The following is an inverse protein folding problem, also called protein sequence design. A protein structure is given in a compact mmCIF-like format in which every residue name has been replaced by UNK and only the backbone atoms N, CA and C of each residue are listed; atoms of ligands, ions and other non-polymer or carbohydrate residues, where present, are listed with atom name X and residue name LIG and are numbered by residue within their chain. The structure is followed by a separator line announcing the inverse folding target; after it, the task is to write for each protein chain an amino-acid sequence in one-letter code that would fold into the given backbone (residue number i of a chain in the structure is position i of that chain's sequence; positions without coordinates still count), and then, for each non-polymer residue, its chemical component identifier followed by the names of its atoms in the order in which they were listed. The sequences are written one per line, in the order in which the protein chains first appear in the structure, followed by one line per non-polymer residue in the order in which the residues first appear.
data_IF_732054121197
#
_entry.id   IF_732054121197
#
_cell.length_a   1.000
_cell.length_b   1.000
_cell.length_c   1.000
_cell.angle_alpha   90.00
_cell.angle_beta   90.00
_cell.angle_gamma   90.00
#
_symmetry.space_group_name_H-M   'P 1'
#
loop_
_entity.id
_entity.type
_entity.pdbx_description
1 polymer ?
#
# COMPACT_ATOMS: atom_id res chain seq x y z
N UNK A 1 22.97 -14.80 -12.56
CA UNK A 1 22.25 -15.57 -11.33
C UNK A 1 20.79 -15.03 -11.45
N UNK A 2 19.89 -16.22 -11.25
CA UNK A 2 18.22 -15.29 -10.96
C UNK A 2 17.80 -16.01 -9.39
N UNK A 3 17.53 -15.24 -8.80
CA UNK A 3 17.18 -15.19 -7.40
C UNK A 3 16.28 -16.40 -7.27
N UNK A 4 16.74 -17.20 -6.20
CA UNK A 4 15.74 -18.73 -5.88
C UNK A 4 14.11 -18.12 -5.08
N UNK A 5 14.13 -16.45 -4.63
CA UNK A 5 13.00 -16.48 -4.15
C UNK A 5 11.71 -15.27 -4.92
N UNK A 6 12.68 -14.23 -5.49
CA UNK A 6 11.39 -13.57 -6.64
C UNK A 6 11.78 -13.69 -8.10
N UNK A 7 12.57 -15.19 -8.40
CA UNK A 7 12.88 -15.18 -9.73
C UNK A 7 13.75 -14.31 -10.93
N UNK A 8 13.96 -13.38 -10.07
CA UNK A 8 14.58 -11.97 -11.36
C UNK A 8 16.31 -12.08 -11.32
N UNK A 9 16.79 -11.65 -12.12
CA UNK A 9 17.94 -11.91 -12.25
C UNK A 9 18.69 -10.72 -11.26
N UNK A 10 20.04 -10.75 -10.66
CA UNK A 10 20.61 -10.94 -9.95
C UNK A 10 21.61 -9.82 -10.49
N UNK A 11 21.47 -8.65 -10.75
CA UNK A 11 22.97 -7.59 -11.36
C UNK A 11 23.97 -7.77 -10.32
N UNK A 12 25.18 -7.95 -11.01
CA UNK A 12 26.69 -8.20 -10.43
C UNK A 12 27.10 -7.24 -9.55
N UNK A 13 26.02 -6.01 -9.00
CA UNK A 13 26.43 -5.17 -8.38
C UNK A 13 25.84 -5.22 -7.19
N UNK A 14 24.60 -5.60 -6.98
CA UNK A 14 23.64 -5.98 -5.64
C UNK A 14 24.32 -6.88 -4.67
N UNK A 15 23.96 -6.58 -4.00
CA UNK A 15 24.49 -7.99 -2.56
C UNK A 15 23.50 -9.13 -2.35
N UNK A 16 23.89 -10.04 -3.04
CA UNK A 16 23.11 -11.47 -2.77
C UNK A 16 23.63 -12.21 -1.85
N UNK A 17 22.81 -13.36 -1.38
CA UNK A 17 23.03 -14.19 -0.49
C UNK A 17 23.24 -15.49 -1.20
N UNK A 18 23.94 -16.52 -0.46
CA UNK A 18 24.25 -18.00 -1.44
C UNK A 18 23.97 -18.67 -0.36
N UNK A 19 23.45 -19.29 -0.22
CA UNK A 19 23.15 -20.65 0.69
C UNK A 19 24.79 -21.42 0.74
N UNK A 20 25.25 -21.46 2.68
CA UNK A 20 26.40 -21.97 2.66
C UNK A 20 26.27 -23.69 2.46
N UNK A 21 25.02 -24.39 2.24
CA UNK A 21 24.78 -26.08 1.96
C UNK A 21 25.80 -26.44 0.50
N UNK A 22 26.68 -26.86 1.02
CA UNK A 22 27.19 -27.60 -0.60
C UNK A 22 26.48 -28.16 -2.10
N UNK A 23 25.49 -28.69 -1.16
CA UNK A 23 24.35 -29.34 -2.50
C UNK A 23 23.28 -28.48 -2.76
N UNK A 24 23.01 -27.28 -2.40
CA UNK A 24 22.02 -26.33 -2.33
C UNK A 24 21.95 -24.93 -3.66
N UNK A 25 23.53 -24.58 -3.59
CA UNK A 25 23.65 -23.54 -4.28
C UNK A 25 22.39 -22.50 -4.72
N UNK A 26 21.47 -23.02 -4.27
CA UNK A 26 20.61 -21.25 -4.47
C UNK A 26 21.29 -20.09 -3.99
N UNK A 27 20.29 -18.78 -4.41
CA UNK A 27 20.91 -17.71 -4.75
C UNK A 27 20.17 -16.20 -4.56
N UNK A 28 19.92 -16.27 -3.02
CA UNK A 28 18.82 -15.00 -3.18
C UNK A 28 19.30 -13.76 -3.28
N UNK A 29 18.56 -12.47 -3.70
CA UNK A 29 18.43 -11.21 -2.93
C UNK A 29 18.58 -10.84 -1.41
N UNK A 30 19.63 -9.84 -1.01
CA UNK A 30 19.30 -9.82 0.36
C UNK A 30 17.85 -9.35 1.16
N UNK A 31 16.98 -8.66 0.24
CA UNK A 31 15.76 -8.04 0.64
C UNK A 31 14.90 -9.82 0.61
N UNK A 32 14.76 -10.67 -0.70
CA UNK A 32 13.83 -11.58 -0.86
C UNK A 32 14.65 -12.79 0.23
N UNK A 33 15.50 -12.64 1.18
CA UNK A 33 16.20 -13.70 2.31
C UNK A 33 14.98 -13.09 3.16
N UNK A 34 14.56 -12.33 3.63
CA UNK A 34 14.27 -11.59 4.42
C UNK A 34 14.82 -10.89 5.59
N UNK A 35 16.20 -10.81 5.34
CA UNK A 35 17.19 -10.40 6.43
C UNK A 35 17.73 -9.13 5.96
N UNK A 36 17.75 -8.15 6.44
CA UNK A 36 18.30 -7.10 6.55
C UNK A 36 19.82 -7.04 7.47
N UNK A 37 20.82 -5.98 6.87
CA UNK A 37 22.21 -6.16 7.57
C UNK A 37 22.33 -6.96 8.40
N UNK A 38 22.58 -7.58 7.78
CA UNK A 38 24.14 -8.75 8.13
C UNK A 38 24.87 -8.68 8.21
N UNK A 39 25.95 -8.88 9.26
CA UNK A 39 27.62 -8.74 9.51
C UNK A 39 28.10 -10.04 8.36
N UNK A 40 29.27 -9.55 7.38
CA UNK A 40 29.83 -10.63 6.74
C UNK A 40 30.00 -12.03 7.46
N UNK A 41 30.07 -12.60 8.57
CA UNK A 41 30.04 -13.66 9.12
C UNK A 41 29.30 -14.26 9.89
N UNK A 42 27.93 -13.65 9.63
CA UNK A 42 26.56 -14.11 9.46
C UNK A 42 26.08 -14.36 8.02
N UNK A 43 26.89 -13.83 6.85
CA UNK A 43 26.67 -14.21 5.27
C UNK A 43 27.15 -15.54 5.18
N UNK A 44 28.21 -15.42 5.93
CA UNK A 44 29.48 -16.87 5.41
C UNK A 44 28.60 -18.09 5.67
N UNK A 45 28.17 -18.03 7.11
CA UNK A 45 26.92 -19.01 7.62
C UNK A 45 25.52 -18.97 7.10
N UNK A 46 25.06 -18.71 6.41
CA UNK A 46 23.59 -18.48 5.36
C UNK A 46 23.08 -19.48 5.41
N UNK A 47 22.22 -19.89 5.87
CA UNK A 47 21.60 -21.29 4.77
C UNK A 47 20.03 -20.77 4.48
N UNK A 48 20.06 -20.82 3.17
CA UNK A 48 18.53 -20.99 2.53
C UNK A 48 17.30 -21.68 3.59
N UNK A 49 15.96 -20.30 3.48
CA UNK A 49 14.75 -20.79 4.11
C UNK A 49 14.68 -22.50 3.89
N UNK A 50 14.62 -23.03 2.64
CA UNK A 50 14.31 -23.94 2.00
C UNK A 50 15.49 -25.07 2.60
N UNK A 51 16.43 -24.91 2.96
CA UNK A 51 17.53 -25.90 3.63
C UNK A 51 17.61 -25.90 4.65
N UNK A 52 16.76 -24.74 5.27
CA UNK A 52 16.65 -24.38 6.63
C UNK A 52 15.70 -25.54 7.21
N UNK A 53 14.67 -25.29 6.18
CA UNK A 53 13.46 -26.18 6.52
C UNK A 53 13.70 -27.65 7.10
N UNK A 54 14.18 -28.10 5.41
CA UNK A 54 14.92 -29.84 5.28
C UNK A 54 15.38 -29.88 6.41
N UNK A 55 16.43 -29.50 6.57
CA UNK A 55 17.30 -29.77 8.14
C UNK A 55 16.21 -30.10 9.33
N UNK A 56 14.99 -29.15 9.19
CA UNK A 56 14.42 -29.39 10.52
C UNK A 56 13.24 -30.53 10.57
N UNK A 57 13.18 -31.09 9.13
CA UNK A 57 11.97 -32.27 8.92
C UNK A 57 12.33 -33.07 9.83
N UNK A 58 13.42 -32.94 10.89
CA UNK A 58 13.67 -34.04 11.54
C UNK A 58 13.99 -34.20 13.31
N UNK A 59 13.08 -33.26 13.56
CA UNK A 59 12.47 -32.91 15.19
C UNK A 59 12.40 -34.26 15.38
N UNK A 60 13.39 -35.45 15.84
CA UNK A 60 13.21 -36.53 16.72
C UNK A 60 11.58 -36.12 18.05
N UNK A 61 10.74 -36.38 17.56
CA UNK A 61 9.73 -36.52 18.16
C UNK A 61 9.73 -37.76 19.01
N UNK A 62 10.22 -38.77 19.16
CA UNK A 62 10.61 -39.65 19.73
C UNK A 62 10.82 -39.43 21.23
N UNK A 63 11.18 -38.37 21.92
CA UNK A 63 11.00 -37.81 22.98
C UNK A 63 9.99 -36.55 23.69
N UNK A 64 9.37 -36.37 22.19
CA UNK A 64 7.97 -35.53 22.83
C UNK A 64 7.19 -37.15 23.09
N UNK A 65 6.97 -37.14 24.95
CA UNK A 65 5.63 -38.09 24.96
C UNK A 65 4.09 -37.92 24.34
N UNK A 66 4.32 -38.66 23.20
CA UNK A 66 3.04 -38.79 22.53
C UNK A 66 2.62 -39.96 23.80
N UNK A 67 1.92 -39.21 24.91
CA UNK A 67 1.39 -40.46 25.68
C UNK A 67 1.15 -42.01 25.23
N UNK A 68 1.69 -42.69 25.60
CA UNK A 68 1.38 -43.92 25.54
C UNK A 68 -0.02 -44.12 26.89
N UNK A 69 -0.80 -43.49 27.03
CA UNK A 69 -1.67 -43.55 27.85
C UNK A 69 -3.38 -43.79 27.03
N UNK A 70 -2.95 -45.14 27.24
CA UNK A 70 -4.84 -45.93 27.11
C UNK A 70 -4.79 -46.75 28.55
N UNK A 71 -4.12 -46.75 29.08
CA UNK A 71 -4.02 -47.06 30.71
C UNK A 71 -3.94 -46.55 31.75
N UNK A 72 -3.41 -45.30 31.89
CA UNK A 72 -3.29 -44.56 33.30
C UNK A 72 -4.81 -43.47 32.80
N UNK A 73 -5.48 -43.29 33.07
CA UNK A 73 -6.82 -42.18 33.24
C UNK A 73 -6.21 -41.67 34.60
N UNK A 74 -5.60 -40.70 34.66
CA UNK A 74 -6.10 -39.82 35.90
C UNK A 74 -7.90 -39.22 35.46
N UNK A 75 -7.90 -39.36 36.86
CA UNK A 75 -9.45 -38.73 37.25
C UNK A 75 -9.83 -37.50 37.03
N UNK A 76 -8.68 -36.66 37.10
CA UNK A 76 -9.09 -35.24 37.20
C UNK A 76 -8.81 -34.42 36.03
N UNK A 77 -8.10 -35.51 34.83
CA UNK A 77 -7.66 -34.65 33.73
C UNK A 77 -9.22 -35.32 32.48
N UNK A 78 -9.78 -33.78 32.55
CA UNK A 78 -10.81 -33.97 31.38
C UNK A 78 -10.28 -33.70 29.84
N UNK A 79 -10.34 -34.92 29.33
CA UNK A 79 -9.96 -35.25 28.34
C UNK A 79 -11.25 -34.55 27.37
N UNK A 80 -10.48 -32.89 26.59
CA UNK A 80 -11.41 -32.57 25.62
C UNK A 80 -12.00 -33.45 24.59
N UNK A 81 -12.84 -34.38 24.70
CA UNK A 81 -12.99 -35.31 23.41
C UNK A 81 -13.58 -34.24 22.54
N UNK A 82 -12.31 -33.87 21.58
CA UNK A 82 -12.82 -33.65 20.06
C UNK A 82 -13.22 -34.35 19.42
N UNK A 83 -14.60 -34.07 18.96
CA UNK A 83 -15.21 -35.31 18.24
C UNK A 83 -14.78 -35.65 17.19
N UNK A 84 -14.37 -36.82 16.69
CA UNK A 84 -13.72 -37.05 15.74
C UNK A 84 -14.92 -37.15 14.37
N UNK A 85 -15.35 -35.96 14.10
CA UNK A 85 -15.96 -35.92 13.12
C UNK A 85 -15.21 -36.45 11.74
N UNK A 86 -15.49 -37.83 11.23
CA UNK A 86 -15.38 -38.10 10.15
C UNK A 86 -15.94 -37.29 9.00
N UNK A 87 -14.97 -37.10 8.21
CA UNK A 87 -14.72 -36.54 6.98
C UNK A 87 -15.43 -36.98 5.84
N UNK A 88 -16.67 -36.65 6.24
CA UNK A 88 -18.10 -36.33 5.40
C UNK A 88 -17.38 -34.96 4.29
N UNK A 89 -17.31 -35.61 3.36
CA UNK A 89 -17.17 -34.25 2.20
C UNK A 89 -18.52 -33.93 2.31
N UNK A 90 -18.58 -33.10 2.88
CA UNK A 90 -20.05 -32.27 2.81
C UNK A 90 -19.49 -31.09 1.81
N UNK A 91 -20.63 -31.25 0.24
CA UNK A 91 -20.51 -29.90 -0.33
C UNK A 91 -21.68 -29.00 -0.07
N UNK A 92 -20.98 -28.33 1.12
CA UNK A 92 -22.03 -27.41 2.07
C UNK A 92 -22.14 -26.26 2.28
N UNK A 93 -22.30 -25.15 1.57
CA UNK A 93 -22.47 -23.79 1.87
C UNK A 93 -21.02 -23.48 2.50
N UNK A 94 -21.04 -22.30 1.83
CA UNK A 94 -19.44 -21.40 2.39
C UNK A 94 -20.22 -21.24 3.58
N UNK A 95 -19.05 -20.94 5.03
CA UNK A 95 -19.23 -21.11 6.51
C UNK A 95 -19.14 -19.59 6.22
N UNK A 96 -20.38 -18.99 7.18
CA UNK A 96 -20.48 -17.27 7.56
C UNK A 96 -19.22 -16.61 7.96
N UNK A 97 -18.28 -17.06 8.43
CA UNK A 97 -16.93 -16.38 8.45
C UNK A 97 -16.33 -16.54 7.07
N UNK A 98 -16.57 -17.10 6.56
CA UNK A 98 -15.55 -17.21 5.09
C UNK A 98 -16.64 -16.41 3.93
N UNK A 99 -17.65 -16.53 4.03
CA UNK A 99 -18.28 -14.70 3.59
C UNK A 99 -17.96 -13.87 3.88
N UNK A 100 -18.13 -13.63 5.30
CA UNK A 100 -17.67 -12.38 5.98
C UNK A 100 -16.08 -11.84 5.70
N UNK A 101 -14.97 -12.76 5.91
CA UNK A 101 -13.73 -12.58 5.37
C UNK A 101 -13.88 -12.08 3.92
N UNK A 102 -14.53 -12.42 2.71
CA UNK A 102 -14.49 -12.07 1.61
C UNK A 102 -15.15 -10.98 1.55
N UNK A 103 -16.01 -10.44 2.36
CA UNK A 103 -16.81 -9.25 2.21
C UNK A 103 -15.81 -8.10 2.50
N UNK A 104 -15.09 -8.31 4.28
CA UNK A 104 -14.22 -7.47 4.70
C UNK A 104 -12.92 -7.19 3.70
N UNK A 105 -12.19 -8.27 2.94
CA UNK A 105 -11.43 -7.76 2.01
C UNK A 105 -11.73 -7.71 1.35
N UNK A 106 -13.18 -7.27 0.20
CA UNK A 106 -13.77 -6.57 -0.78
C UNK A 106 -13.90 -5.19 -0.51
N UNK A 107 -14.64 -4.44 0.86
CA UNK A 107 -14.43 -3.67 1.18
C UNK A 107 -13.24 -2.66 1.54
N UNK A 108 -12.13 -3.56 1.84
CA UNK A 108 -10.59 -2.49 2.27
C UNK A 108 -10.23 -2.81 0.99
N UNK A 109 -10.31 -3.42 -0.39
CA UNK A 109 -10.04 -3.08 -1.43
C UNK A 109 -10.49 -2.15 -2.57
N UNK A 110 -12.14 -1.63 -2.23
CA UNK A 110 -12.69 -0.67 -2.15
C UNK A 110 -12.37 0.52 -1.82
N UNK A 111 -12.03 0.87 -0.22
CA UNK A 111 -11.36 1.57 0.57
C UNK A 111 -9.60 2.07 0.19
N UNK A 112 -9.22 0.94 -0.09
CA UNK A 112 -7.50 1.47 -0.41
C UNK A 112 -7.57 1.98 -2.53
N UNK A 113 -8.82 2.12 -2.78
CA UNK A 113 -8.81 2.55 -4.44
C UNK A 113 -9.38 3.56 -3.95
N UNK A 114 -10.53 3.81 -3.18
CA UNK A 114 -10.58 5.85 -2.74
C UNK A 114 -9.66 6.72 -2.14
N UNK A 115 -8.87 6.11 -1.35
CA UNK A 115 -7.42 6.48 -0.81
C UNK A 115 -6.66 7.18 -1.88
N UNK A 116 -6.05 5.87 -2.92
CA UNK A 116 -5.81 6.51 -4.04
C UNK A 116 -6.44 7.45 -5.00
N UNK A 117 -7.60 7.45 -5.17
CA UNK A 117 -8.10 8.45 -5.78
C UNK A 117 -7.69 9.74 -5.00
N UNK A 118 -8.15 9.70 -3.73
CA UNK A 118 -8.01 10.83 -2.75
C UNK A 118 -6.63 11.63 -2.74
N UNK A 119 -5.84 11.16 -2.85
CA UNK A 119 -4.30 11.58 -2.68
C UNK A 119 -3.95 11.77 -4.05
N UNK A 120 -4.41 11.29 -5.28
CA UNK A 120 -4.23 11.79 -6.83
C UNK A 120 -4.97 13.02 -7.09
N UNK A 121 -5.96 13.26 -6.37
CA UNK A 121 -6.66 14.25 -6.30
C UNK A 121 -6.31 15.69 -5.69
N UNK A 122 -5.69 15.24 -4.44
CA UNK A 122 -4.83 16.39 -3.41
C UNK A 122 -3.73 16.70 -4.24
N UNK A 123 -3.20 15.50 -4.78
CA UNK A 123 -1.40 16.15 -5.80
C UNK A 123 -1.77 17.03 -7.26
N UNK A 124 -3.42 16.47 -7.62
CA UNK A 124 -3.52 17.52 -8.50
C UNK A 124 -4.01 19.76 -8.22
N UNK A 125 -4.79 19.26 -7.03
CA UNK A 125 -4.83 20.34 -6.43
C UNK A 125 -3.97 21.45 -5.68
N UNK A 126 -2.78 20.87 -5.51
CA UNK A 126 -1.69 21.35 -5.03
C UNK A 126 -0.62 22.05 -6.72
N UNK A 127 -1.06 21.66 -7.30
CA UNK A 127 -0.03 21.61 -8.89
C UNK A 127 -1.29 22.60 -9.20
N UNK A 128 -2.63 22.77 -9.41
CA UNK A 128 -3.39 24.25 -9.55
C UNK A 128 -2.64 25.28 -8.36
N UNK A 129 -2.71 25.30 -6.71
CA UNK A 129 -2.34 26.07 -6.56
C UNK A 129 -0.66 26.90 -6.82
N UNK A 130 0.29 26.11 -7.11
CA UNK A 130 1.01 26.27 -7.40
C UNK A 130 1.28 27.15 -8.91
N UNK A 131 0.43 26.65 -9.66
CA UNK A 131 -0.07 27.15 -11.19
C UNK A 131 -0.44 28.63 -10.98
N UNK A 132 -1.25 28.64 -9.94
CA UNK A 132 -2.18 30.02 -9.43
C UNK A 132 -1.14 30.87 -8.89
N UNK A 133 -0.36 30.69 -7.98
CA UNK A 133 0.67 30.98 -7.45
C UNK A 133 1.89 32.15 -7.95
N UNK A 134 2.43 31.44 -9.34
CA UNK A 134 2.92 31.53 -10.08
C UNK A 134 2.42 32.59 -11.23
N UNK A 135 0.89 32.24 -11.36
CA UNK A 135 0.24 33.77 -12.29
C UNK A 135 0.33 34.70 -11.37
N UNK A 136 -0.02 34.79 -10.14
CA UNK A 136 -0.02 35.91 -9.04
C UNK A 136 1.10 37.01 -9.47
N UNK A 137 2.13 36.38 -9.14
CA UNK A 137 3.69 36.28 -8.89
C UNK A 137 4.20 36.88 -10.29
N UNK A 138 3.45 36.76 -11.43
CA UNK A 138 3.95 37.33 -12.82
C UNK A 138 2.84 38.02 -13.00
N UNK A 139 1.70 38.75 -12.58
CA UNK A 139 0.73 39.73 -12.59
C UNK A 139 1.36 40.82 -11.79
N UNK A 140 1.74 40.52 -10.53
CA UNK A 140 2.56 41.70 -9.82
C UNK A 140 3.47 42.31 -10.21
N UNK A 141 4.17 40.97 -10.89
CA UNK A 141 5.77 41.94 -11.42
C UNK A 141 5.20 42.50 -12.76
N UNK A 142 4.31 42.68 -13.83
CA UNK A 142 3.87 42.89 -14.76
C UNK A 142 3.16 44.38 -14.15
N UNK A 143 2.61 43.97 -13.47
CA UNK A 143 1.93 45.80 -12.08
C UNK A 143 3.19 46.77 -12.40
N UNK A 144 3.90 46.39 -11.58
CA UNK A 144 5.23 46.99 -10.91
C UNK A 144 5.77 47.49 -12.04
N UNK A 145 5.92 46.95 -13.50
CA UNK A 145 6.81 47.48 -14.77
C UNK A 145 6.13 48.10 -15.05
N UNK A 146 4.47 48.34 -15.05
CA UNK A 146 3.45 49.34 -15.93
C UNK A 146 3.91 51.00 -14.90
N UNK A 147 3.94 50.45 -13.62
CA UNK A 147 4.04 52.08 -12.20
C UNK A 147 5.29 52.47 -12.53
N UNK A 148 6.26 51.66 -12.86
CA UNK A 148 7.69 51.93 -13.29
C UNK A 148 8.02 52.80 -14.56
N UNK A 149 7.02 52.41 -15.62
CA UNK A 149 7.07 52.75 -17.32
C UNK A 149 6.03 54.16 -17.11
N UNK A 150 4.56 53.79 -16.25
CA UNK A 150 4.33 55.35 -16.62
C UNK A 150 5.06 56.66 -15.85
N UNK A 151 5.33 57.64 -16.93
CA UNK A 151 6.23 58.51 -17.18
C UNK A 151 5.02 59.75 -16.07
N UNK A 152 5.81 60.46 -15.41
CA UNK A 152 5.42 61.68 -14.65
C UNK A 152 4.91 62.73 -15.72
N UNK A 153 3.38 62.19 -16.70
CA UNK A 153 3.03 63.40 -17.68
C UNK A 153 1.86 63.96 -17.57
N UNK A 154 1.95 64.40 -16.17
CA UNK A 154 0.46 65.18 -15.64
C UNK A 154 0.50 65.96 -14.70
N UNK A 155 1.73 66.23 -14.59
CA UNK A 155 2.29 67.20 -13.63
C UNK A 155 2.33 68.68 -14.31
N UNK A 156 2.54 68.88 -15.79
CA UNK A 156 2.01 70.50 -15.89
C UNK A 156 0.82 70.35 -17.13
N UNK A 157 -0.46 70.56 -16.63
CA UNK A 157 -1.47 71.14 -17.25
C UNK A 157 -2.54 71.76 -16.53
N UNK A 158 -2.27 73.59 -16.64
CA UNK A 158 -3.33 74.49 -16.43
C UNK A 158 -4.81 74.33 -15.80
N UNK A 159 -5.55 74.37 -14.74
CA UNK A 159 -6.67 74.53 -14.49
C UNK A 159 -7.06 75.18 -15.62
N UNK A 160 -8.44 75.13 -16.27
CA UNK A 160 -9.76 76.02 -16.00
C UNK A 160 -10.76 75.98 -15.52
N UNK A 161 -11.00 76.54 -14.31
CA UNK A 161 -12.40 77.14 -14.12
C UNK A 161 -13.38 77.57 -14.68
N UNK A 162 -13.65 76.34 -15.19
CA UNK A 162 -15.60 76.55 -16.06
C UNK A 162 -16.83 76.06 -15.14
N UNK A 163 -17.59 76.59 -15.08
CA UNK A 163 -18.93 76.60 -14.22
C UNK A 163 -19.84 75.49 -14.97
N UNK A 164 -20.53 75.42 -13.77
CA UNK A 164 -22.06 74.48 -14.44
C UNK A 164 -22.67 74.47 -15.75
N UNK A 165 -23.39 72.86 -15.38
CA UNK A 165 -24.23 73.03 -16.30
C UNK A 165 -25.08 71.30 -15.84
N UNK A 166 -26.37 71.57 -14.85
CA UNK A 166 -27.46 70.96 -14.86
C UNK A 166 -28.22 70.42 -16.08
N UNK A 167 -28.48 69.13 -16.49
CA UNK A 167 -29.60 68.29 -17.05
C UNK A 167 -29.19 67.32 -17.22
N UNK A 168 -30.00 66.84 -15.67
CA UNK A 168 -31.61 66.01 -16.26
C UNK A 168 -31.80 65.27 -17.55
N UNK A 169 -31.49 63.93 -17.59
CA UNK A 169 -32.17 62.77 -17.89
C UNK A 169 -32.72 62.02 -17.55
N UNK A 170 -33.85 61.79 -17.20
CA UNK A 170 -34.45 60.02 -17.49
C UNK A 170 -34.44 59.21 -18.16
N UNK A 171 -34.30 58.34 -17.98
CA UNK A 171 -35.01 57.09 -18.65
C UNK A 171 -34.72 55.39 -17.64
N UNK A 172 -35.64 54.77 -17.35
CA UNK A 172 -35.73 53.66 -17.72
C UNK A 172 -35.16 52.82 -16.54
N UNK A 173 -36.14 52.33 -15.30
CA UNK A 173 -36.13 51.27 -14.37
C UNK A 173 -36.89 50.35 -15.27
N UNK A 174 -36.03 49.51 -15.14
CA UNK A 174 -36.81 47.82 -15.46
C UNK A 174 -35.88 46.77 -14.21
N UNK A 175 -37.28 47.05 -13.22
CA UNK A 175 -37.00 46.01 -11.98
C UNK A 175 -36.86 44.58 -13.03
N UNK A 176 -35.88 43.54 -12.67
CA UNK A 176 -35.35 42.58 -12.46
C UNK A 176 -35.41 41.94 -10.89
N UNK A 177 -36.55 41.12 -10.42
CA UNK A 177 -36.40 40.62 -8.59
C UNK A 177 -35.27 39.69 -8.76
N UNK A 178 -34.19 40.15 -8.25
CA UNK A 178 -32.95 39.33 -7.96
C UNK A 178 -33.72 38.67 -6.31
N UNK A 179 -33.65 37.34 -6.04
CA UNK A 179 -34.65 37.44 -4.49
C UNK A 179 -32.61 37.46 -3.55
N UNK A 180 -32.04 38.11 -2.93
CA UNK A 180 -31.26 38.30 -2.21
C UNK A 180 -31.30 37.25 -0.91
N UNK A 181 -29.96 36.18 -0.77
CA UNK A 181 -29.79 35.28 -0.16
C UNK A 181 -29.19 36.07 0.56
N UNK A 182 -29.17 36.02 2.35
CA UNK A 182 -28.86 37.31 3.21
C UNK A 182 -27.13 36.27 3.21
N UNK A 183 -25.65 36.75 3.13
CA UNK A 183 -25.33 36.87 3.16
C UNK A 183 -23.97 37.41 4.25
N UNK A 184 -23.86 36.52 4.90
CA UNK A 184 -23.38 36.79 6.46
C UNK A 184 -22.09 37.63 6.09
N UNK A 185 -21.68 38.55 6.32
CA UNK A 185 -20.75 39.21 6.35
C UNK A 185 -19.86 39.15 7.72
N UNK A 186 -18.92 37.90 7.38
CA UNK A 186 -18.17 38.45 8.79
C UNK A 186 -16.64 39.05 8.21
N UNK A 187 -16.03 40.01 8.93
CA UNK A 187 -15.24 40.79 8.49
C UNK A 187 -14.29 40.16 8.69
N UNK A 188 -12.93 40.68 7.50
CA UNK A 188 -12.06 39.61 7.25
C UNK A 188 -10.48 40.77 7.71
N UNK A 189 -10.86 40.82 8.51
CA UNK A 189 -9.40 40.97 10.13
C UNK A 189 -9.34 40.81 11.38
N UNK A 190 -8.87 39.55 11.41
CA UNK A 190 -8.38 38.65 12.71
C UNK A 190 -7.74 37.14 12.97
N UNK A 191 -6.98 36.81 11.67
CA UNK A 191 -6.45 35.58 11.82
C UNK A 191 -5.28 35.57 11.05
N UNK A 192 -4.63 36.96 11.22
CA UNK A 192 -3.19 36.67 11.10
C UNK A 192 -2.27 36.57 12.41
N UNK A 193 -2.61 35.68 13.55
CA UNK A 193 -1.52 35.27 14.06
C UNK A 193 -1.61 33.60 14.66
N UNK A 194 -0.41 32.59 14.32
CA UNK A 194 -0.50 31.60 15.09
C UNK A 194 -0.25 30.50 13.74
N UNK A 195 0.93 30.48 12.99
CA UNK A 195 1.17 29.22 12.43
C UNK A 195 2.91 29.53 12.16
N UNK A 196 3.84 29.96 13.34
CA UNK A 196 4.97 29.72 13.18
C UNK A 196 5.23 28.14 13.56
N UNK A 197 5.52 27.28 12.59
CA UNK A 197 6.05 25.96 12.53
C UNK A 197 7.38 26.21 12.17
N UNK A 198 7.98 26.57 13.14
CA UNK A 198 9.50 25.99 12.87
C UNK A 198 9.74 24.64 11.83
N UNK A 199 10.19 24.73 10.96
CA UNK A 199 10.60 23.72 9.91
C UNK A 199 12.60 23.31 10.64
N UNK A 200 12.44 22.70 11.65
CA UNK A 200 13.59 22.53 12.26
C UNK A 200 13.78 20.99 13.05
N UNK A 201 13.68 20.01 12.21
CA UNK A 201 14.33 18.45 13.62
C UNK A 201 13.09 17.80 14.26
N UNK A 202 13.43 16.66 12.88
CA UNK A 202 12.90 15.22 13.35
C UNK A 202 13.21 14.09 12.24
N UNK A 203 14.45 14.18 12.35
CA UNK A 203 14.31 12.65 11.85
C UNK A 203 14.10 11.43 12.95
N UNK A 204 13.96 10.68 13.09
CA UNK A 204 13.88 9.13 13.85
C UNK A 204 12.07 9.24 13.41
N UNK A 205 12.29 7.43 13.55
CA UNK A 205 10.57 6.73 13.95
C UNK A 205 9.77 6.68 12.71
N UNK A 206 10.57 6.02 11.31
CA UNK A 206 10.02 5.59 10.13
C UNK A 206 9.42 4.01 11.19
N UNK A 207 8.05 4.27 11.67
CA UNK A 207 7.82 2.78 11.99
C UNK A 207 6.82 2.49 10.73
N UNK A 208 7.78 1.66 9.83
CA UNK A 208 7.68 0.44 8.74
C UNK A 208 6.81 -0.52 9.31
N UNK A 209 5.68 -0.66 9.55
CA UNK A 209 4.61 -1.75 9.58
C UNK A 209 4.75 -2.49 8.51
N UNK A 210 5.75 -4.00 8.71
CA UNK A 210 6.14 -5.11 7.77
C UNK A 210 4.50 -5.64 7.49
N UNK A 211 4.39 -5.24 6.23
CA UNK A 211 3.48 -5.94 5.59
C UNK A 211 3.59 -8.01 5.77
N UNK A 212 3.06 -8.44 6.78
CA UNK A 212 3.19 -10.18 7.06
C UNK A 212 2.44 -10.44 5.44
N UNK A 213 3.01 -10.60 4.36
CA UNK A 213 2.70 -11.43 3.27
C UNK A 213 2.38 -12.77 3.37
N UNK A 214 1.48 -13.05 3.98
CA UNK A 214 0.64 -14.74 3.63
C UNK A 214 1.09 -15.31 3.19
N UNK A 215 2.55 -15.81 2.53
CA UNK A 215 3.47 -16.78 1.94
C UNK A 215 2.51 -18.10 2.16
N UNK A 216 1.26 -18.37 1.24
CA UNK A 216 0.31 -19.43 0.63
C UNK A 216 1.86 -20.84 0.28
N UNK A 217 2.25 -21.56 1.23
CA UNK A 217 2.87 -22.30 0.86
C UNK A 217 1.60 -23.21 0.10
N UNK A 218 1.75 -23.32 -1.18
CA UNK A 218 0.90 -24.34 -2.09
C UNK A 218 0.94 -25.73 -1.63
N UNK A 219 0.17 -26.16 -1.34
CA UNK A 219 0.16 -27.67 -1.19
C UNK A 219 0.47 -27.81 -2.74
N UNK A 220 1.39 -28.34 -3.35
CA UNK A 220 1.47 -29.43 -4.39
C UNK A 220 0.98 -30.64 -3.89
N UNK A 221 0.22 -31.10 -3.94
CA UNK A 221 -0.57 -32.42 -4.21
C UNK A 221 -0.09 -33.19 -5.31
N UNK A 222 0.12 -34.32 -5.29
CA UNK A 222 0.10 -35.20 -6.24
C UNK A 222 0.97 -35.21 -7.69
N UNK A 223 2.19 -35.74 -7.72
CA UNK A 223 2.59 -36.44 -8.75
C UNK A 223 1.61 -37.85 -8.87
N UNK A 224 1.18 -37.50 -10.20
CA UNK A 224 0.51 -39.07 -10.88
C UNK A 224 1.57 -40.25 -10.85
N UNK A 225 1.38 -41.03 -9.60
CA UNK A 225 1.88 -42.66 -10.27
C UNK A 225 0.80 -43.18 -11.20
N UNK A 226 1.78 -42.96 -12.43
CA UNK A 226 1.15 -44.19 -13.10
C UNK A 226 1.27 -45.49 -13.01
N UNK A 227 0.04 -46.05 -12.45
CA UNK A 227 0.12 -47.64 -11.82
C UNK A 227 0.46 -48.43 -13.17
N UNK A 228 1.59 -48.98 -13.80
CA UNK A 228 1.09 -49.61 -14.72
C UNK A 228 0.53 -50.88 -14.92
N UNK A 229 -0.52 -50.94 -15.37
CA UNK A 229 -1.41 -52.51 -16.15
C UNK A 229 -0.90 -53.28 -16.27
N UNK A 230 -1.42 -54.76 -15.56
CA UNK A 230 -0.27 -56.16 -15.76
C UNK A 230 -1.29 -55.86 -17.20
N UNK A 231 -0.41 -56.35 -18.39
CA UNK A 231 -1.44 -56.79 -19.02
C UNK A 231 -1.15 -58.49 -19.09
N UNK A 232 -2.22 -59.14 -19.07
CA UNK A 232 -2.18 -60.04 -19.05
C UNK A 232 -2.27 -60.84 -20.89
N UNK A 233 -1.26 -61.69 -20.89
CA UNK A 233 -0.59 -62.32 -22.24
C UNK A 233 -1.48 -63.44 -22.32
N UNK A 234 -2.30 -63.91 -22.90
CA UNK A 234 -2.99 -64.74 -23.14
C UNK A 234 -2.08 -65.75 -24.05
N UNK A 235 -1.51 -66.48 -24.41
CA UNK A 235 -1.17 -67.70 -25.13
C UNK A 235 -2.10 -68.52 -25.83
N UNK A 236 -2.03 -68.35 -27.05
CA UNK A 236 -2.96 -69.87 -27.34
C UNK A 236 -1.80 -71.01 -27.22
N UNK A 237 -2.44 -71.95 -26.91
CA UNK A 237 -2.23 -73.48 -27.29
C UNK A 237 -2.24 -74.24 -28.52
N UNK A 238 -0.86 -74.35 -28.71
CA UNK A 238 -0.64 -75.06 -29.82
C UNK A 238 -1.01 -76.90 -29.58
N UNK A 239 -1.49 -77.41 -29.89
CA UNK A 239 -1.24 -79.12 -30.18
C UNK A 239 -2.27 -79.20 -31.53
#
# INVERSE_FOLDING_TARGET
MNCSGCRNTIAGKEDSLRCTLKSCNQVYHMFCSGVMNMTNDVKKSWICPECRCAAKIGGDNSLTPVGLSKMIRDPNVTFRKKPIKEVQSSCGEPDELTVEIRNLRSEIYILRDQLVNAVTLISSYEAKLENYAAQVVALSTKLEDYQIKAPQTLSSAHSPSIASNKQERQHGTQKSDHKNKARLEKSPNDLLDVVNITTEGRNDSRTEYPYLEMNNCGQKLGRERAVGLPQCAAQPDRQ
#
